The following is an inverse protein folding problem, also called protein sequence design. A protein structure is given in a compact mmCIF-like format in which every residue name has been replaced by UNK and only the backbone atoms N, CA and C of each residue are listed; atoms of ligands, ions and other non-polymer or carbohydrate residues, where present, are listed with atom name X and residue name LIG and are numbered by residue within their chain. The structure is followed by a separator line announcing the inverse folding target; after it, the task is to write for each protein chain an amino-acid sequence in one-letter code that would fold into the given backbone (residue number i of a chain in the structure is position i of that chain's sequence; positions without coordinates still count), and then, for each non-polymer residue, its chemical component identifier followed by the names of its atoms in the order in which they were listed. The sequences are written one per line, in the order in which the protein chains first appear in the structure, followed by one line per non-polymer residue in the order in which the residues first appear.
data_IF_411735822283
#
_entry.id   IF_411735822283
#
_cell.length_a   1.000
_cell.length_b   1.000
_cell.length_c   1.000
_cell.angle_alpha   90.00
_cell.angle_beta   90.00
_cell.angle_gamma   90.00
#
_symmetry.space_group_name_H-M   'P 1'
#
loop_
_entity.id
_entity.type
_entity.pdbx_description
1 polymer ?
#
# COMPACT_ATOMS: atom_id res chain seq x y z
N UNK A 1 60.67 46.61 11.20
CA UNK A 1 59.76 46.06 12.42
C UNK A 1 58.85 45.36 11.78
N UNK A 2 57.97 43.98 12.16
CA UNK A 2 59.08 43.08 11.55
C UNK A 2 57.61 41.83 10.48
N UNK A 3 58.38 41.13 9.96
CA UNK A 3 57.30 39.68 9.88
C UNK A 3 55.88 39.04 8.81
N UNK A 4 56.69 38.88 7.68
CA UNK A 4 55.67 37.66 6.90
C UNK A 4 55.14 36.60 8.23
N UNK A 5 53.94 35.93 7.75
CA UNK A 5 54.16 35.21 6.68
C UNK A 5 52.74 34.53 6.13
N UNK A 6 52.48 33.53 5.19
CA UNK A 6 51.67 32.65 4.40
C UNK A 6 49.88 32.56 4.60
N UNK A 7 49.00 32.22 3.20
CA UNK A 7 48.81 31.97 2.44
C UNK A 7 48.84 30.06 3.07
N UNK A 8 48.44 28.93 2.72
CA UNK A 8 46.41 28.72 2.49
C UNK A 8 45.34 28.82 2.95
N UNK A 9 44.63 27.90 1.74
CA UNK A 9 43.71 26.79 1.83
C UNK A 9 42.37 26.54 2.55
N UNK A 10 41.27 25.71 2.02
CA UNK A 10 40.33 24.93 1.86
C UNK A 10 39.56 25.20 3.39
N UNK A 11 38.25 25.55 3.46
CA UNK A 11 37.09 25.73 3.95
C UNK A 11 36.49 23.97 3.92
N UNK A 12 36.64 23.20 4.85
CA UNK A 12 36.24 21.77 5.13
C UNK A 12 35.36 21.68 5.33
N UNK A 13 34.58 20.79 4.60
CA UNK A 13 33.29 19.74 4.52
C UNK A 13 33.03 19.35 6.03
N UNK A 14 31.94 20.10 6.74
CA UNK A 14 31.13 19.54 7.86
C UNK A 14 30.64 17.72 7.49
N UNK A 15 31.83 17.19 8.10
CA UNK A 15 31.12 15.41 8.27
C UNK A 15 30.30 16.10 9.69
N UNK A 16 29.12 14.87 10.00
CA UNK A 16 28.22 14.87 10.86
C UNK A 16 29.16 14.18 12.40
N UNK A 17 28.49 14.23 13.75
CA UNK A 17 29.55 13.91 14.72
C UNK A 17 28.85 12.80 15.06
N UNK A 18 29.75 11.75 14.97
CA UNK A 18 29.79 10.43 15.39
C UNK A 18 29.96 9.61 16.77
N UNK A 19 29.29 9.88 17.71
CA UNK A 19 29.35 9.59 19.36
C UNK A 19 30.38 8.41 19.52
N UNK A 20 30.69 8.56 20.63
CA UNK A 20 32.04 7.39 20.77
C UNK A 20 31.15 6.93 21.74
N UNK A 21 30.88 5.53 21.61
CA UNK A 21 31.10 4.91 22.95
C UNK A 21 31.99 3.62 23.20
N UNK A 22 32.42 3.34 24.32
CA UNK A 22 33.99 1.90 24.09
C UNK A 22 33.09 1.14 24.43
N UNK A 23 34.04 -0.13 24.71
CA UNK A 23 34.33 -1.30 25.51
C UNK A 23 33.12 -2.30 25.69
N UNK A 24 33.73 -3.28 24.03
CA UNK A 24 33.92 -4.92 24.70
C UNK A 24 32.74 -5.29 25.17
N UNK A 25 32.06 -5.96 24.22
CA UNK A 25 30.93 -7.26 23.70
C UNK A 25 31.82 -7.81 22.93
N UNK A 26 32.30 -9.04 22.81
CA UNK A 26 32.79 -10.29 21.57
C UNK A 26 31.38 -10.91 20.60
N UNK A 27 31.50 -10.63 19.29
CA UNK A 27 30.47 -11.13 18.57
C UNK A 27 30.72 -12.45 18.50
N UNK A 28 28.92 -13.12 18.55
CA UNK A 28 29.53 -14.97 18.59
C UNK A 28 29.74 -15.41 17.26
N UNK A 29 30.90 -16.31 16.99
CA UNK A 29 30.97 -16.85 15.45
C UNK A 29 29.93 -17.65 15.06
N UNK A 30 29.10 -18.26 13.97
CA UNK A 30 28.09 -19.34 14.15
C UNK A 30 28.80 -19.89 13.67
N UNK A 31 28.87 -20.97 14.06
CA UNK A 31 29.72 -22.47 13.35
C UNK A 31 28.63 -23.31 12.82
N UNK A 32 28.93 -23.95 11.67
CA UNK A 32 28.35 -24.70 11.27
C UNK A 32 28.26 -26.09 11.72
N UNK A 33 26.96 -26.79 12.22
CA UNK A 33 26.72 -27.83 13.08
C UNK A 33 27.06 -29.17 11.76
N UNK A 34 27.81 -30.06 11.95
CA UNK A 34 28.49 -31.16 11.40
C UNK A 34 27.24 -32.27 11.32
N UNK A 35 26.53 -32.74 10.74
CA UNK A 35 26.16 -34.19 10.59
C UNK A 35 26.60 -34.68 11.83
N UNK A 36 25.87 -35.37 12.45
CA UNK A 36 25.66 -36.83 13.30
C UNK A 36 24.75 -37.82 13.18
N UNK A 37 25.27 -39.26 12.55
CA UNK A 37 25.13 -40.09 12.38
C UNK A 37 24.62 -40.53 13.47
N UNK A 38 23.51 -41.30 13.94
CA UNK A 38 23.60 -42.69 15.00
C UNK A 38 22.87 -43.40 14.60
N UNK A 39 22.64 -44.47 13.62
CA UNK A 39 22.20 -45.80 14.30
C UNK A 39 21.65 -46.19 15.60
N UNK A 40 20.12 -46.33 15.39
CA UNK A 40 19.71 -46.96 16.63
C UNK A 40 18.44 -48.14 16.10
N UNK A 41 19.07 -49.28 16.19
CA UNK A 41 17.56 -50.24 16.78
C UNK A 41 16.57 -51.05 15.70
N UNK A 42 16.64 -52.14 15.36
CA UNK A 42 16.00 -53.03 14.92
C UNK A 42 14.74 -53.15 15.60
N UNK A 43 13.50 -54.03 15.31
CA UNK A 43 11.99 -54.47 15.67
C UNK A 43 11.35 -53.80 15.47
N UNK A 44 9.96 -54.02 14.78
CA UNK A 44 9.52 -54.77 14.25
C UNK A 44 8.53 -55.08 13.16
N UNK A 45 8.32 -56.10 12.90
CA UNK A 45 7.61 -56.20 11.51
C UNK A 45 5.99 -56.22 11.76
N UNK A 46 5.29 -55.44 12.05
CA UNK A 46 3.40 -55.68 11.61
C UNK A 46 3.14 -54.67 10.49
N UNK A 47 2.07 -55.30 9.64
CA UNK A 47 1.21 -54.92 8.64
C UNK A 47 0.73 -54.08 8.27
N UNK A 48 1.19 -53.46 7.12
CA UNK A 48 0.35 -52.54 6.22
C UNK A 48 -0.70 -52.72 5.06
N UNK A 49 -1.94 -52.34 5.03
CA UNK A 49 -2.69 -52.78 3.80
C UNK A 49 -2.09 -51.94 2.46
N UNK A 50 -1.71 -52.75 1.81
CA UNK A 50 -1.88 -52.17 0.58
C UNK A 50 -2.91 -50.96 0.11
N UNK A 51 -2.68 -50.03 0.19
CA UNK A 51 -4.19 -49.42 -0.29
C UNK A 51 -3.62 -48.94 -1.96
N UNK A 52 -4.06 -49.62 -3.09
CA UNK A 52 -3.80 -49.57 -4.35
C UNK A 52 -3.88 -48.23 -4.88
N UNK A 53 -3.48 -48.21 -5.73
CA UNK A 53 -3.04 -47.04 -6.43
C UNK A 53 -4.24 -46.22 -7.02
N UNK A 54 -4.60 -45.32 -6.94
CA UNK A 54 -5.30 -44.67 -7.70
C UNK A 54 -4.69 -43.02 -7.94
N UNK A 55 -3.81 -42.61 -8.74
CA UNK A 55 -3.22 -40.93 -9.02
C UNK A 55 -4.29 -40.31 -9.71
N UNK A 56 -5.21 -39.79 -8.56
CA UNK A 56 -6.65 -38.59 -8.71
C UNK A 56 -5.66 -37.90 -9.17
N UNK A 57 -4.89 -37.39 -9.98
CA UNK A 57 -4.34 -35.70 -10.46
C UNK A 57 -6.18 -35.27 -10.26
N UNK A 58 -6.48 -34.64 -9.06
CA UNK A 58 -7.59 -33.78 -9.37
C UNK A 58 -7.32 -32.59 -9.95
N UNK A 59 -7.48 -32.24 -11.54
CA UNK A 59 -7.26 -30.92 -11.68
C UNK A 59 -7.79 -29.72 -11.19
N UNK A 60 -7.29 -29.45 -10.48
CA UNK A 60 -7.58 -27.91 -9.83
C UNK A 60 -8.92 -27.25 -11.29
N UNK A 61 -9.92 -27.56 -11.14
CA UNK A 61 -10.54 -26.67 -11.86
C UNK A 61 -10.02 -25.12 -12.11
N UNK A 62 -9.49 -24.54 -13.03
CA UNK A 62 -9.30 -23.58 -13.21
C UNK A 62 -9.91 -22.09 -13.50
N UNK A 63 -11.18 -22.25 -11.82
CA UNK A 63 -12.02 -21.71 -11.57
C UNK A 63 -12.03 -20.16 -12.77
N UNK A 64 -12.77 -20.41 -13.89
CA UNK A 64 -12.67 -18.64 -14.69
C UNK A 64 -13.05 -17.00 -13.78
N UNK A 65 -12.07 -16.51 -13.83
CA UNK A 65 -12.10 -15.34 -12.92
C UNK A 65 -14.22 -14.65 -12.93
N UNK A 66 -14.32 -14.16 -12.02
CA UNK A 66 -15.61 -14.42 -11.52
C UNK A 66 -16.25 -12.96 -12.45
N UNK A 67 -17.60 -12.39 -13.20
CA UNK A 67 -17.84 -11.25 -13.41
C UNK A 67 -17.03 -10.80 -15.08
N UNK A 68 -17.32 -9.93 -15.89
CA UNK A 68 -16.91 -9.51 -16.83
C UNK A 68 -15.68 -8.84 -16.71
N UNK A 69 -14.66 -9.27 -17.64
CA UNK A 69 -13.25 -8.05 -17.34
C UNK A 69 -13.68 -6.43 -17.89
N UNK A 70 -13.30 -5.69 -17.34
CA UNK A 70 -13.56 -4.16 -16.98
C UNK A 70 -12.00 -3.49 -17.22
N UNK A 71 -11.17 -3.86 -16.38
CA UNK A 71 -9.86 -2.83 -16.94
C UNK A 71 -8.83 -3.81 -16.72
N UNK A 72 -8.30 -4.09 -17.72
CA UNK A 72 -6.73 -5.04 -18.11
C UNK A 72 -5.70 -5.03 -17.10
N UNK A 73 -4.76 -5.10 -16.70
CA UNK A 73 -3.80 -5.13 -16.52
C UNK A 73 -2.95 -4.45 -16.75
N UNK A 74 -2.81 -4.44 -18.43
CA UNK A 74 -1.60 -3.30 -18.61
C UNK A 74 -2.55 -1.81 -18.84
N UNK A 75 -3.92 -1.87 -18.77
CA UNK A 75 -4.53 -0.41 -18.67
C UNK A 75 -4.04 0.14 -17.06
N UNK A 76 -4.02 -0.73 -16.27
CA UNK A 76 -4.45 -0.02 -14.90
C UNK A 76 -2.30 0.03 -15.12
N UNK A 77 -1.94 -0.39 -15.44
CA UNK A 77 0.06 0.17 -15.21
C UNK A 77 0.13 1.18 -15.49
N UNK A 78 -0.44 1.40 -17.15
CA UNK A 78 -0.08 2.50 -17.71
C UNK A 78 -0.78 3.85 -17.43
N UNK A 79 -2.17 3.69 -16.69
CA UNK A 79 -2.69 4.46 -16.31
C UNK A 79 -1.71 5.23 -14.76
N UNK A 80 -1.49 4.12 -13.78
CA UNK A 80 -1.16 4.13 -12.94
C UNK A 80 0.40 4.98 -12.70
N UNK A 81 1.52 4.52 -13.87
CA UNK A 81 2.65 5.36 -14.15
C UNK A 81 2.02 6.71 -14.89
N UNK A 82 1.21 6.73 -15.69
CA UNK A 82 0.84 8.92 -15.71
C UNK A 82 0.34 9.14 -14.70
N UNK A 83 -0.47 8.61 -13.47
CA UNK A 83 -0.78 9.46 -12.63
C UNK A 83 0.65 9.66 -11.73
N UNK A 84 1.22 8.94 -11.69
CA UNK A 84 2.68 8.93 -10.66
C UNK A 84 3.54 10.02 -11.64
N UNK A 85 3.50 10.29 -12.48
CA UNK A 85 4.55 11.29 -12.82
C UNK A 85 3.69 12.87 -12.99
N UNK A 86 2.51 12.78 -13.12
CA UNK A 86 1.71 13.82 -13.05
C UNK A 86 1.79 14.25 -11.36
N UNK A 87 1.68 13.08 -10.35
CA UNK A 87 1.60 13.60 -8.66
C UNK A 87 3.47 14.39 -8.75
N UNK A 88 4.54 13.71 -9.10
CA UNK A 88 5.60 13.94 -9.48
C UNK A 88 6.19 15.05 -9.34
N UNK A 89 5.37 15.93 -11.17
CA UNK A 89 5.67 17.22 -11.15
C UNK A 89 4.94 17.68 -10.22
N UNK A 90 3.39 17.54 -9.60
CA UNK A 90 3.25 18.92 -8.81
C UNK A 90 3.81 18.86 -7.49
N UNK A 91 4.88 17.66 -7.10
CA UNK A 91 4.96 17.99 -5.76
C UNK A 91 6.96 18.02 -5.37
N UNK A 92 7.50 18.13 -6.99
CA UNK A 92 8.59 18.08 -7.14
C UNK A 92 9.57 18.76 -5.97
N UNK A 93 10.50 18.60 -5.12
CA UNK A 93 11.18 19.20 -4.31
C UNK A 93 9.81 19.34 -2.97
N UNK A 94 9.16 19.01 -3.20
CA UNK A 94 8.43 19.19 -1.62
C UNK A 94 8.21 17.58 -0.67
N UNK A 95 8.54 17.90 0.49
CA UNK A 95 8.09 16.80 1.70
C UNK A 95 6.40 15.95 0.92
N UNK A 96 6.54 14.82 0.44
CA UNK A 96 5.36 14.45 0.18
C UNK A 96 5.10 13.16 1.25
N UNK A 97 3.76 13.03 1.93
CA UNK A 97 3.36 12.41 2.65
C UNK A 97 2.27 11.52 2.06
N UNK A 98 2.22 10.21 1.89
CA UNK A 98 1.01 10.01 1.21
C UNK A 98 0.40 8.49 1.93
N UNK A 99 -1.00 9.36 2.08
CA UNK A 99 -1.97 8.03 3.59
C UNK A 99 -3.19 7.32 2.80
N UNK A 100 -2.72 5.99 2.43
CA UNK A 100 -3.28 4.67 1.87
C UNK A 100 -4.58 4.08 2.50
N UNK A 101 -5.98 4.66 1.91
CA UNK A 101 -6.66 3.87 2.97
C UNK A 101 -6.98 2.29 3.14
N UNK A 102 -6.16 1.80 3.47
CA UNK A 102 -6.92 0.37 3.63
C UNK A 102 -8.40 -0.39 3.73
N UNK A 103 -8.80 -1.68 2.87
CA UNK A 103 -7.36 -2.42 2.68
C UNK A 103 -7.55 -2.12 1.03
N UNK A 104 -8.72 -1.81 0.55
CA UNK A 104 -8.94 -1.63 -1.31
C UNK A 104 -7.48 -1.09 -1.59
N UNK A 105 -6.84 -0.12 -1.47
CA UNK A 105 -5.53 0.77 -1.82
C UNK A 105 -4.48 0.53 -2.13
N UNK A 106 -4.45 -0.40 -1.48
CA UNK A 106 -2.72 -1.16 -0.90
C UNK A 106 -1.99 -1.77 -2.47
N UNK A 107 -3.10 -2.40 -3.55
CA UNK A 107 -2.28 -2.67 -4.77
C UNK A 107 -2.29 -1.33 -5.69
N UNK A 108 -3.20 -0.39 -5.66
CA UNK A 108 -2.76 0.88 -6.28
C UNK A 108 -1.54 1.18 -5.57
N UNK A 109 -1.70 1.44 -3.92
CA UNK A 109 -0.61 2.48 -3.77
C UNK A 109 1.02 2.44 -3.88
N UNK A 110 1.17 0.67 -3.97
CA UNK A 110 2.37 0.39 -4.08
C UNK A 110 2.86 0.22 -5.31
N UNK A 111 1.80 0.13 -6.42
CA UNK A 111 2.17 0.53 -7.45
C UNK A 111 2.53 1.68 -8.01
N UNK A 112 1.99 1.95 -7.32
CA UNK A 112 2.20 4.04 -7.60
C UNK A 112 3.44 4.60 -7.07
N UNK A 113 3.72 4.07 -5.83
CA UNK A 113 4.77 4.57 -5.20
C UNK A 113 6.50 4.38 -5.68
N UNK A 114 6.49 3.01 -6.12
CA UNK A 114 7.43 2.39 -6.98
C UNK A 114 7.62 3.63 -8.00
N UNK A 115 7.13 4.82 -8.65
CA UNK A 115 7.23 5.82 -9.54
C UNK A 115 7.36 6.96 -8.79
N UNK A 116 7.43 7.28 -7.50
CA UNK A 116 7.91 8.56 -7.14
C UNK A 116 9.11 8.66 -6.28
N UNK A 117 9.07 10.03 -5.95
CA UNK A 117 10.36 10.33 -5.48
C UNK A 117 10.47 9.15 -4.18
N UNK A 118 11.81 8.78 -4.14
CA UNK A 118 12.16 7.81 -2.61
C UNK A 118 11.75 8.63 -0.92
N UNK A 119 12.42 9.92 -0.87
CA UNK A 119 12.10 10.60 0.05
C UNK A 119 10.40 10.72 0.25
N UNK A 120 9.26 9.91 -0.41
CA UNK A 120 7.92 9.90 -0.03
C UNK A 120 7.70 8.74 0.88
N UNK A 121 6.89 9.62 2.05
CA UNK A 121 6.61 9.39 3.01
C UNK A 121 5.33 8.48 3.03
N UNK A 122 5.15 7.29 3.32
CA UNK A 122 3.79 6.65 3.70
C UNK A 122 3.18 6.16 4.91
N UNK A 123 1.87 6.14 5.28
CA UNK A 123 1.27 5.83 6.02
C UNK A 123 -0.21 5.27 5.51
N UNK A 124 -0.24 4.21 6.34
CA UNK A 124 -1.60 3.32 6.15
C UNK A 124 -2.63 3.55 7.42
N UNK A 125 -3.81 4.12 7.00
CA UNK A 125 -4.65 4.18 7.61
C UNK A 125 -5.85 3.14 7.65
N UNK A 126 -6.43 2.46 8.46
CA UNK A 126 -7.77 1.31 8.51
C UNK A 126 -8.69 2.04 8.67
N UNK A 127 -9.43 2.21 7.89
CA UNK A 127 -10.39 2.86 8.19
C UNK A 127 -11.64 2.15 7.49
N UNK A 128 -13.13 2.66 8.07
CA UNK A 128 -14.25 1.60 7.26
C UNK A 128 -15.09 2.56 7.31
N UNK A 129 -15.89 2.55 6.18
CA UNK A 129 -17.60 3.32 6.11
C UNK A 129 -18.21 2.44 6.69
N UNK A 130 -19.52 2.92 7.57
CA UNK A 130 -20.46 2.21 7.84
C UNK A 130 -21.29 1.99 7.23
N UNK A 131 -21.38 0.28 6.35
CA UNK A 131 -22.60 -0.14 6.11
C UNK A 131 -23.88 -0.76 6.47
N UNK A 132 -25.01 0.00 6.83
CA UNK A 132 -25.97 -0.70 7.48
C UNK A 132 -26.82 0.35 6.50
N UNK A 133 -28.62 -0.21 6.63
CA UNK A 133 -29.39 0.45 6.05
C UNK A 133 -29.46 1.67 6.13
N UNK A 134 -28.92 2.41 6.95
CA UNK A 134 -28.48 3.84 6.97
C UNK A 134 -26.95 4.21 7.22
N UNK A 135 -26.60 5.04 6.13
CA UNK A 135 -25.29 5.67 6.18
C UNK A 135 -25.64 6.99 7.78
N UNK A 136 -25.26 6.08 9.18
CA UNK A 136 -24.74 6.60 10.40
C UNK A 136 -24.28 8.30 9.63
N UNK A 137 -23.56 8.21 8.67
CA UNK A 137 -22.27 9.23 8.64
C UNK A 137 -21.28 8.91 9.08
N UNK A 138 -21.21 7.32 10.19
CA UNK A 138 -19.59 7.36 10.85
C UNK A 138 -18.79 6.74 10.14
N UNK A 139 -17.54 7.07 10.30
CA UNK A 139 -16.44 6.21 9.65
C UNK A 139 -15.32 5.82 11.12
N UNK A 140 -14.96 4.67 11.40
CA UNK A 140 -14.40 3.75 11.99
C UNK A 140 -12.94 4.43 11.78
N UNK A 141 -12.14 4.34 13.01
CA UNK A 141 -10.92 3.90 12.72
C UNK A 141 -10.13 5.15 12.68
N UNK A 142 -10.83 6.55 12.45
CA UNK A 142 -10.01 7.62 11.85
C UNK A 142 -9.58 8.18 13.61
N UNK A 143 -10.25 8.03 14.50
CA UNK A 143 -9.75 8.63 16.28
C UNK A 143 -7.98 7.77 16.21
N UNK A 144 -7.71 6.55 15.59
CA UNK A 144 -6.65 5.74 16.13
C UNK A 144 -5.61 5.98 15.06
N UNK A 145 -6.07 7.05 13.74
CA UNK A 145 -5.06 7.69 12.72
C UNK A 145 -4.75 8.99 13.41
N UNK A 146 -3.33 8.73 14.39
CA UNK A 146 -2.92 9.65 14.41
C UNK A 146 -1.22 10.17 13.75
N UNK A 147 -0.42 11.02 14.13
CA UNK A 147 0.66 11.44 13.52
C UNK A 147 0.67 13.16 13.18
N UNK A 148 2.21 13.66 13.22
CA UNK A 148 2.09 14.96 13.47
C UNK A 148 2.26 15.37 11.93
N UNK A 149 1.15 16.18 11.58
CA UNK A 149 1.39 16.06 9.66
C UNK A 149 1.43 17.75 9.66
N UNK A 150 2.01 18.62 10.43
CA UNK A 150 2.20 19.81 10.79
C UNK A 150 3.53 20.12 9.50
N UNK A 151 3.04 21.26 8.71
CA UNK A 151 3.72 21.73 7.29
C UNK A 151 3.62 20.45 6.16
N UNK A 152 3.45 19.10 6.55
CA UNK A 152 3.29 18.40 5.32
C UNK A 152 2.07 18.48 4.09
N UNK A 153 2.68 18.17 2.68
CA UNK A 153 1.89 18.18 2.31
C UNK A 153 1.27 16.91 2.15
N UNK A 154 -0.18 16.54 2.12
CA UNK A 154 -0.51 14.96 2.23
C UNK A 154 -1.26 14.96 1.10
N UNK A 155 -1.09 13.57 0.37
CA UNK A 155 -1.67 13.16 -0.61
C UNK A 155 -2.82 11.74 -0.31
N UNK A 156 -3.99 11.64 -0.50
CA UNK A 156 -5.10 10.76 0.11
C UNK A 156 -5.05 9.47 -0.99
N UNK A 157 -4.60 8.50 -1.04
CA UNK A 157 -4.75 7.02 -1.94
C UNK A 157 -5.36 6.43 -1.86
N UNK A 158 -6.53 6.19 -2.51
CA UNK A 158 -8.21 5.23 -1.81
C UNK A 158 -8.25 4.57 -3.45
N UNK A 159 -8.77 3.39 -3.66
CA UNK A 159 -9.34 2.57 -4.56
C UNK A 159 -10.23 3.14 -5.33
N UNK A 160 -11.41 3.31 -4.68
CA UNK A 160 -12.28 3.96 -4.84
C UNK A 160 -13.34 5.24 -4.32
N UNK A 161 -13.26 6.19 -5.10
CA UNK A 161 -14.76 7.41 -4.83
C UNK A 161 -15.78 7.05 -5.06
N UNK A 162 -16.67 6.41 -4.39
CA UNK A 162 -18.09 6.11 -4.55
C UNK A 162 -19.07 7.48 -3.98
N UNK A 163 -19.45 7.42 -2.65
CA UNK A 163 -20.49 8.32 -1.90
C UNK A 163 -19.75 9.14 -1.65
N UNK A 164 -18.34 9.81 -1.32
CA UNK A 164 -17.50 10.22 -0.94
C UNK A 164 -17.81 10.28 0.26
N UNK A 165 -18.22 10.23 1.23
CA UNK A 165 -18.05 10.12 2.72
C UNK A 165 -16.99 9.88 3.57
N UNK A 166 -16.22 8.80 3.19
CA UNK A 166 -14.90 8.84 4.03
C UNK A 166 -13.80 9.72 3.31
N UNK A 167 -13.55 9.74 2.12
CA UNK A 167 -12.82 11.13 1.74
C UNK A 167 -12.90 12.03 2.32
N UNK A 168 -14.29 12.78 2.48
CA UNK A 168 -14.08 13.82 3.20
C UNK A 168 -14.06 13.94 4.53
N UNK A 169 -14.19 12.66 5.08
CA UNK A 169 -14.06 12.63 6.65
C UNK A 169 -12.31 12.59 7.11
N UNK A 170 -11.74 11.55 5.98
CA UNK A 170 -10.49 11.91 6.07
C UNK A 170 -10.03 13.31 5.55
N UNK A 171 -10.29 13.58 5.07
CA UNK A 171 -9.83 15.06 4.40
C UNK A 171 -10.00 16.28 5.66
N UNK A 172 -11.11 16.16 6.39
CA UNK A 172 -11.20 16.67 7.55
C UNK A 172 -10.18 17.16 8.38
N UNK A 173 -9.88 15.09 8.94
CA UNK A 173 -9.07 14.70 9.81
C UNK A 173 -7.20 15.12 9.71
N UNK A 174 -7.02 15.11 8.19
CA UNK A 174 -5.71 15.53 8.10
C UNK A 174 -5.28 16.88 8.31
N UNK A 175 -6.35 17.48 7.76
CA UNK A 175 -6.41 19.03 8.25
C UNK A 175 -6.25 19.71 9.16
N UNK A 176 -7.34 19.04 10.71
CA UNK A 176 -6.88 18.72 12.34
C UNK A 176 -5.66 18.71 12.65
N UNK A 177 -5.17 17.43 12.07
CA UNK A 177 -3.58 16.79 12.29
C UNK A 177 -2.54 18.07 11.88
N UNK A 178 -3.08 19.10 11.01
CA UNK A 178 -1.54 20.43 10.85
C UNK A 178 -1.38 20.17 9.68
N UNK A 179 -1.68 19.61 8.75
CA UNK A 179 -1.31 19.18 6.87
C UNK A 179 -1.34 20.41 6.48
N UNK A 180 -0.17 21.11 6.02
CA UNK A 180 -0.35 22.12 4.65
C UNK A 180 -0.99 22.17 3.83
N UNK A 181 -1.19 20.56 2.82
CA UNK A 181 -2.20 20.78 1.80
C UNK A 181 -2.43 19.45 1.90
N UNK A 182 -4.03 19.47 1.48
CA UNK A 182 -4.66 18.03 1.54
C UNK A 182 -4.61 17.98 -0.10
N UNK A 183 -4.61 16.77 -0.89
CA UNK A 183 -5.14 16.50 -2.14
C UNK A 183 -5.39 14.74 -1.43
N UNK A 184 -6.13 14.72 -3.21
CA UNK A 184 -6.92 13.54 -3.46
C UNK A 184 -6.09 12.52 -4.69
N UNK A 185 -5.67 11.19 -4.32
CA UNK A 185 -5.56 10.38 -5.68
C UNK A 185 -6.88 8.98 -5.47
N UNK A 186 -7.62 9.17 -6.29
CA UNK A 186 -7.81 7.68 -6.72
C UNK A 186 -8.08 6.82 -7.79
N UNK A 187 -8.11 5.24 -7.06
CA UNK A 187 -8.04 4.65 -8.61
C UNK A 187 -9.53 4.61 -9.58
N UNK A 188 -10.31 4.75 -8.94
CA UNK A 188 -11.83 4.66 -9.81
C UNK A 188 -12.43 5.86 -9.13
N UNK A 189 -12.99 6.41 -10.00
CA UNK A 189 -14.64 7.06 -9.77
C UNK A 189 -15.81 6.76 -9.94
N UNK A 190 -16.38 6.85 -9.41
CA UNK A 190 -18.17 6.43 -10.09
C UNK A 190 -18.79 7.31 -10.07
N UNK A 191 -19.34 7.69 -11.56
CA UNK A 191 -19.63 8.87 -12.16
C UNK A 191 -21.69 8.46 -11.25
N UNK A 192 -21.57 9.30 -10.32
CA UNK A 192 -22.91 9.12 -9.42
C UNK A 192 -23.23 10.30 -8.66
N UNK A 193 -24.38 10.47 -8.52
CA UNK A 193 -24.50 11.69 -7.49
C UNK A 193 -24.04 11.17 -6.20
N UNK A 194 -23.17 12.27 -5.96
CA UNK A 194 -22.74 12.01 -4.67
C UNK A 194 -23.18 12.67 -3.41
N UNK A 195 -22.99 11.83 -2.13
CA UNK A 195 -23.70 12.02 -0.87
C UNK A 195 -22.66 13.53 -0.40
N UNK A 196 -21.70 13.55 -0.35
CA UNK A 196 -20.58 14.57 -0.04
C UNK A 196 -19.96 14.96 -1.29
N UNK A 197 -19.84 16.58 -1.77
CA UNK A 197 -18.74 17.04 -2.89
C UNK A 197 -17.25 16.96 -2.39
N UNK A 198 -16.58 15.93 -3.07
CA UNK A 198 -15.15 15.53 -2.69
C UNK A 198 -14.48 15.84 -4.12
N UNK A 199 -13.24 16.25 -4.25
CA UNK A 199 -12.98 16.87 -5.49
C UNK A 199 -11.45 16.10 -5.52
N UNK A 200 -11.35 14.72 -6.14
CA UNK A 200 -10.24 13.93 -6.49
C UNK A 200 -9.41 14.74 -8.08
N UNK A 201 -8.08 14.99 -7.29
CA UNK A 201 -7.55 15.99 -8.02
C UNK A 201 -6.63 14.93 -9.10
N UNK A 202 -6.50 13.81 -8.65
CA UNK A 202 -6.11 12.43 -9.42
C UNK A 202 -7.13 11.25 -9.37
N UNK A 203 -7.79 11.21 -11.22
CA UNK A 203 -8.42 10.20 -10.58
C UNK A 203 -7.93 9.01 -12.28
N UNK A 204 -7.49 7.84 -11.62
CA UNK A 204 -7.58 6.40 -12.57
C UNK A 204 -8.02 6.86 -13.81
N UNK A 205 -9.72 5.94 -13.65
CA UNK A 205 -10.45 5.88 -14.64
C UNK A 205 -12.23 6.49 -13.55
N UNK A 206 -12.67 7.22 -14.78
CA UNK A 206 -14.21 7.32 -14.36
C UNK A 206 -14.87 6.04 -14.87
N UNK A 207 -15.57 5.62 -13.84
CA UNK A 207 -16.25 4.33 -14.18
C UNK A 207 -17.63 4.21 -14.02
N UNK A 208 -18.85 3.70 -14.57
CA UNK A 208 -20.30 3.56 -14.80
C UNK A 208 -20.46 2.98 -13.39
N UNK A 209 -21.53 3.26 -12.58
CA UNK A 209 -22.30 2.61 -11.09
C UNK A 209 -22.32 1.27 -11.06
N UNK A 210 -21.15 0.60 -11.40
CA UNK A 210 -21.11 -0.84 -11.33
C UNK A 210 -20.23 -1.50 -10.23
N UNK A 211 -20.64 -2.82 -9.85
CA UNK A 211 -19.62 -3.23 -8.91
C UNK A 211 -18.79 -3.95 -9.64
N UNK A 212 -17.58 -3.89 -8.91
CA UNK A 212 -16.15 -3.90 -9.03
C UNK A 212 -15.57 -4.81 -8.63
N UNK A 213 -14.77 -5.49 -8.72
CA UNK A 213 -13.99 -6.51 -8.20
C UNK A 213 -12.19 -6.88 -8.79
N UNK A 214 -11.27 -7.09 -8.39
CA UNK A 214 -9.91 -7.24 -8.85
C UNK A 214 -9.46 -5.39 -8.44
N UNK A 215 -7.61 -5.93 -8.54
CA UNK A 215 -6.77 -4.46 -7.62
C UNK A 215 -7.08 -4.20 -6.97
N UNK A 216 -7.05 -4.96 -5.48
CA UNK A 216 -7.55 -4.45 -4.33
C UNK A 216 -8.90 -4.55 -4.28
N UNK A 217 -10.16 -4.10 -5.04
CA UNK A 217 -11.41 -4.41 -4.76
C UNK A 217 -12.12 -5.69 -4.40
N UNK A 218 -12.87 -6.11 -3.50
CA UNK A 218 -13.28 -7.35 -3.08
C UNK A 218 -14.81 -7.12 -2.96
N UNK A 219 -15.06 -8.54 -3.19
CA UNK A 219 -16.25 -9.13 -2.69
C UNK A 219 -16.15 -10.12 -1.66
N UNK A 220 -16.36 -9.74 -0.19
CA UNK A 220 -16.75 -10.38 0.98
C UNK A 220 -14.89 -10.89 1.06
N UNK A 221 -14.14 -9.71 0.56
CA UNK A 221 -12.54 -10.38 1.04
C UNK A 221 -11.78 -11.05 -0.01
N UNK A 222 -12.53 -11.19 -0.99
CA UNK A 222 -12.20 -12.53 -2.18
C UNK A 222 -11.81 -11.32 -3.12
N UNK A 223 -11.22 -12.06 -4.27
CA UNK A 223 -10.53 -11.29 -5.33
C UNK A 223 -9.84 -10.39 -5.71
N UNK A 224 -9.18 -9.72 -4.73
CA UNK A 224 -8.88 -8.72 -3.89
C UNK A 224 -7.07 -8.48 -5.09
N UNK A 225 -7.09 -10.62 -5.01
CA UNK A 225 -5.57 -10.56 -5.83
C UNK A 225 -5.91 -10.47 -7.20
N UNK A 226 -7.03 -10.37 -8.16
CA UNK A 226 -6.99 -10.40 -9.04
C UNK A 226 -5.97 -8.95 -10.19
N UNK A 227 -5.23 -9.20 -10.81
CA UNK A 227 -4.06 -7.97 -11.65
C UNK A 227 -5.42 -7.37 -12.55
N UNK A 228 -6.31 -7.81 -12.78
CA UNK A 228 -7.29 -6.77 -13.58
C UNK A 228 -8.53 -6.34 -12.78
N UNK A 229 -9.44 -5.60 -13.11
CA UNK A 229 -10.73 -5.19 -12.99
C UNK A 229 -11.63 -5.81 -13.31
N UNK A 230 -13.01 -6.33 -12.93
CA UNK A 230 -13.90 -6.95 -13.48
C UNK A 230 -15.30 -6.58 -13.07
N UNK A 231 -16.41 -6.37 -13.60
CA UNK A 231 -17.64 -6.25 -13.20
C UNK A 231 -18.11 -7.38 -12.87
N UNK A 232 -19.16 -7.12 -11.97
CA UNK A 232 -20.18 -8.25 -11.34
C UNK A 232 -21.83 -7.73 -11.60
N UNK A 233 -22.31 -8.71 -11.92
CA UNK A 233 -23.36 -8.62 -11.79
C UNK A 233 -24.63 -7.72 -10.64
N UNK A 234 -25.77 -6.76 -10.64
CA UNK A 234 -26.12 -5.56 -9.63
C UNK A 234 -26.91 -7.30 -9.36
N UNK A 235 -26.77 -7.06 -7.81
CA UNK A 235 -27.90 -8.27 -6.89
C UNK A 235 -26.70 -9.60 -6.41
N UNK A 236 -25.89 -9.88 -6.74
CA UNK A 236 -25.16 -10.66 -6.28
C UNK A 236 -24.25 -10.63 -4.86
#
# INVERSE_FOLDING_TARGET
MPRHPHLPSHLLLRRPLFCAAGRGEKCPRIVPERSRSQNLGSLDRENHPRIGGADTHGRRSVTRPPGKPYLSASQIRLRVHALAQSIRKAYRKRPLTIIALLKGSVFFVVDLLRHLDPDTEVEFWNISSYQGTRSTGKVRGLQHCRGNLRGRDVLLVDDILDSGLTLHRTCAHVKKLGARSVAICVLLSKKRRRVRSVHARWVGFPIRNEFVVGYGLDLDQRYRALPSIRTLPQGS
#
